data_IF_508798176832
#
_entry.id   IF_508798176832
#
_cell.length_a   1.000
_cell.length_b   1.000
_cell.length_c   1.000
_cell.angle_alpha   90.00
_cell.angle_beta   90.00
_cell.angle_gamma   90.00
#
_symmetry.space_group_name_H-M   'P 1'
#
loop_
_entity.id
_entity.type
_entity.pdbx_description
1 polymer ?
#
# COMPACT_ATOMS: atom_id res chain seq x y z
N UNK A 1 -3.01 -2.16 12.77
CA UNK A 1 -2.47 -3.37 11.63
C UNK A 1 -3.56 -4.12 11.19
N UNK A 2 -4.71 -4.37 12.00
CA UNK A 2 -5.57 -5.28 11.98
C UNK A 2 -6.59 -5.62 10.43
N UNK A 3 -6.34 -4.82 10.13
CA UNK A 3 -6.74 -4.12 8.80
C UNK A 3 -6.24 -4.65 7.67
N UNK A 4 -5.26 -4.06 7.39
CA UNK A 4 -3.99 -4.80 6.32
C UNK A 4 -3.88 -6.19 6.30
N UNK A 5 -3.61 -6.70 7.92
CA UNK A 5 -3.85 -8.57 7.70
C UNK A 5 -5.13 -8.80 7.68
N UNK A 6 -6.45 -8.57 7.53
CA UNK A 6 -7.35 -8.94 7.35
C UNK A 6 -7.76 -9.19 5.29
N UNK A 7 -7.20 -8.29 4.91
CA UNK A 7 -7.27 -7.79 3.55
C UNK A 7 -6.35 -9.23 2.72
N UNK A 8 -4.78 -9.13 3.40
CA UNK A 8 -4.04 -9.89 2.92
C UNK A 8 -4.60 -11.33 3.02
N UNK A 9 -5.65 -11.85 4.17
CA UNK A 9 -5.80 -13.10 4.21
C UNK A 9 -7.30 -13.48 2.93
N UNK A 10 -7.92 -12.40 2.68
CA UNK A 10 -8.95 -12.53 1.79
C UNK A 10 -8.02 -12.61 0.47
N UNK A 11 -7.44 -11.81 0.15
CA UNK A 11 -6.76 -12.15 -1.57
C UNK A 11 -5.73 -13.47 -0.94
N UNK A 12 -5.31 -14.14 -0.26
CA UNK A 12 -4.72 -14.73 -0.06
C UNK A 12 -5.28 -16.40 -0.53
N UNK A 13 -6.60 -16.48 0.30
CA UNK A 13 -7.95 -17.03 -0.25
C UNK A 13 -8.46 -17.19 -1.86
N UNK A 14 -8.30 -15.77 -2.15
CA UNK A 14 -9.07 -15.78 -3.38
C UNK A 14 -7.91 -16.16 -4.73
N UNK A 15 -6.97 -15.41 -4.55
CA UNK A 15 -5.61 -15.17 -5.58
C UNK A 15 -4.76 -16.53 -5.65
N UNK A 16 -4.55 -17.05 -6.81
CA UNK A 16 -3.38 -17.72 -7.05
C UNK A 16 -2.11 -17.54 -6.67
N UNK A 17 -1.00 -18.49 -6.71
CA UNK A 17 0.29 -17.24 -6.08
C UNK A 17 0.49 -17.49 -5.29
N UNK A 18 0.14 -16.77 -4.15
CA UNK A 18 0.42 -15.64 -2.59
C UNK A 18 1.05 -16.56 -1.92
N UNK A 19 0.71 -18.22 -1.96
CA UNK A 19 1.52 -19.04 -1.15
C UNK A 19 3.35 -19.30 -1.26
N UNK A 20 3.47 -18.43 -1.94
CA UNK A 20 5.02 -18.23 -2.63
C UNK A 20 5.60 -17.53 -1.61
N UNK A 21 6.61 -17.28 -0.72
CA UNK A 21 6.62 -16.09 -0.04
C UNK A 21 7.71 -14.95 -0.50
N UNK A 22 8.37 -15.14 -1.95
CA UNK A 22 9.08 -14.41 -2.49
C UNK A 22 7.86 -13.64 -3.56
N UNK A 23 6.73 -13.55 -3.22
CA UNK A 23 6.04 -12.93 -4.16
C UNK A 23 5.87 -11.31 -3.86
N UNK A 24 6.34 -10.22 -5.21
CA UNK A 24 6.51 -8.91 -4.75
C UNK A 24 4.90 -8.23 -4.74
N UNK A 25 4.17 -9.40 -4.86
CA UNK A 25 2.24 -8.54 -4.81
C UNK A 25 2.02 -8.26 -2.76
N UNK A 26 2.78 -9.33 -2.18
CA UNK A 26 2.62 -8.89 -1.07
C UNK A 26 3.20 -7.20 -0.72
N UNK A 27 4.22 -7.11 -1.08
CA UNK A 27 5.12 -6.01 -0.91
C UNK A 27 4.43 -4.67 -1.22
N UNK A 28 3.54 -4.90 -2.57
CA UNK A 28 3.35 -4.10 -3.68
C UNK A 28 2.00 -3.48 -2.72
N UNK A 29 1.39 -4.71 -2.42
CA UNK A 29 0.05 -3.93 -1.45
C UNK A 29 0.06 -3.47 0.25
N UNK A 30 1.42 -3.60 0.50
CA UNK A 30 1.75 -3.23 1.82
C UNK A 30 2.04 -1.42 1.40
N UNK A 31 2.78 -1.25 0.41
CA UNK A 31 3.06 0.42 -0.49
C UNK A 31 1.74 0.89 -0.60
N UNK A 32 0.71 -0.02 -1.58
CA UNK A 32 -0.78 0.45 -1.72
C UNK A 32 -1.51 1.18 -0.58
N UNK A 33 -1.29 0.06 -0.15
CA UNK A 33 -2.24 0.11 1.47
C UNK A 33 -1.91 1.48 2.68
N UNK A 34 -0.37 2.02 2.58
CA UNK A 34 0.54 2.93 2.95
C UNK A 34 0.22 4.03 2.48
N UNK A 35 0.65 4.53 1.04
CA UNK A 35 0.69 5.83 0.19
C UNK A 35 -0.56 6.06 -0.75
N UNK A 36 -1.30 5.45 -1.18
CA UNK A 36 -2.55 5.11 -2.16
C UNK A 36 -3.60 5.29 -0.99
N UNK A 37 -3.72 4.19 -0.42
CA UNK A 37 -5.47 4.18 -0.11
C UNK A 37 -5.67 4.91 0.94
N UNK A 38 -6.97 5.48 0.62
CA UNK A 38 -7.13 6.51 1.70
C UNK A 38 -8.36 5.33 2.85
N UNK A 39 -8.20 6.10 4.40
CA UNK A 39 -8.76 4.97 5.10
C UNK A 39 -9.53 6.19 5.82
N UNK A 40 -11.24 5.67 5.94
CA UNK A 40 -11.91 5.98 6.98
C UNK A 40 -11.82 6.31 8.04
N UNK A 41 -11.27 5.31 8.62
CA UNK A 41 -10.37 5.34 10.14
C UNK A 41 -9.46 7.05 10.14
N UNK A 42 -9.03 7.23 9.19
CA UNK A 42 -7.72 8.12 9.67
C UNK A 42 -8.65 9.72 8.58
N UNK A 43 -9.89 9.93 8.72
CA UNK A 43 -10.52 10.65 8.06
C UNK A 43 -10.25 10.95 6.46
N UNK A 44 -10.37 9.85 6.09
CA UNK A 44 -10.00 9.90 4.42
C UNK A 44 -8.40 9.92 4.05
N UNK A 45 -7.31 10.52 5.25
CA UNK A 45 -5.80 10.12 5.07
C UNK A 45 -5.16 8.65 4.93
N UNK A 46 -4.21 8.78 3.95
CA UNK A 46 -3.60 7.79 4.11
C UNK A 46 -3.00 7.39 5.46
N UNK A 47 -2.48 6.73 5.25
CA UNK A 47 -0.54 6.46 7.01
C UNK A 47 0.35 7.08 6.80
N UNK A 48 0.39 7.18 5.57
CA UNK A 48 1.31 7.91 5.23
C UNK A 48 1.67 9.57 5.38
N UNK A 49 0.75 9.59 4.59
CA UNK A 49 -0.22 11.24 5.45
C UNK A 49 -0.17 11.85 6.78
N UNK A 50 -0.70 11.04 7.53
CA UNK A 50 -0.88 10.99 9.14
C UNK A 50 0.09 10.86 9.82
N UNK A 51 1.42 10.00 9.32
CA UNK A 51 3.21 10.20 9.80
C UNK A 51 3.79 11.47 8.86
N UNK A 52 2.68 12.27 8.30
CA UNK A 52 3.91 13.73 7.62
C UNK A 52 4.33 13.40 6.25
N UNK A 53 4.32 12.07 5.98
CA UNK A 53 4.96 11.90 4.79
C UNK A 53 3.82 12.06 3.49
N UNK A 54 4.14 13.82 2.57
CA UNK A 54 3.16 13.72 1.69
C UNK A 54 4.09 13.36 0.15
N UNK A 55 3.31 12.83 -0.20
CA UNK A 55 2.93 12.07 -1.77
C UNK A 55 2.14 13.66 -2.74
N UNK A 56 2.79 14.63 -3.07
CA UNK A 56 2.73 16.04 -3.19
C UNK A 56 2.65 15.51 -5.22
N UNK A 57 1.78 14.58 -5.88
CA UNK A 57 1.43 14.73 -7.38
C UNK A 57 -0.01 14.21 -7.50
N UNK A 58 -0.24 14.50 -8.92
CA UNK A 58 -1.60 13.98 -9.27
C UNK A 58 -1.88 12.85 -9.49
N UNK A 59 -0.88 12.16 -9.56
CA UNK A 59 -0.83 10.54 -9.91
C UNK A 59 -0.05 10.22 -8.66
N UNK A 60 -0.37 9.51 -7.47
CA UNK A 60 0.44 8.89 -6.23
C UNK A 60 1.18 7.63 -6.68
N UNK A 61 0.73 7.03 -7.43
CA UNK A 61 1.70 5.85 -7.91
C UNK A 61 3.14 6.01 -8.65
N UNK A 62 2.74 6.89 -9.74
CA UNK A 62 4.05 7.39 -10.41
C UNK A 62 4.93 8.27 -9.80
N UNK A 63 4.46 9.14 -8.65
CA UNK A 63 5.26 10.02 -8.04
C UNK A 63 6.24 9.23 -6.86
N UNK A 64 5.32 7.87 -6.31
CA UNK A 64 6.20 6.72 -6.07
C UNK A 64 7.27 6.64 -6.04
N UNK A 65 7.31 5.73 -7.53
CA UNK A 65 8.10 5.17 -8.66
C UNK A 65 9.37 5.86 -8.75
N UNK A 66 9.31 7.40 -8.82
CA UNK A 66 10.05 8.56 -9.20
C UNK A 66 10.90 8.94 -8.02
N UNK A 67 10.38 9.01 -7.06
CA UNK A 67 11.02 9.07 -5.71
C UNK A 67 11.83 7.93 -5.50
N UNK A 68 11.33 6.42 -6.14
CA UNK A 68 11.95 5.58 -5.60
C UNK A 68 13.53 5.22 -6.93
N UNK A 69 12.98 5.31 -7.76
CA UNK A 69 14.39 5.54 -8.97
C UNK A 69 15.33 6.68 -8.98
N UNK A 70 15.09 7.92 -8.49
CA UNK A 70 16.01 8.61 -8.34
C UNK A 70 17.29 8.37 -7.28
N UNK A 71 17.38 7.34 -6.70
CA UNK A 71 18.20 6.74 -5.57
C UNK A 71 19.26 5.67 -6.09
#
# INVERSE_FOLDING_TARGET
MERLNGEIRDREKTMMGLKRKDTPILKGYQIYHNYVREHEGLSGKTPAEVCGIRVEGKNKWITLIQNTSAI
#
